data_IF_045839623198
#
_entry.id   IF_045839623198
#
_cell.length_a   1.000
_cell.length_b   1.000
_cell.length_c   1.000
_cell.angle_alpha   90.00
_cell.angle_beta   90.00
_cell.angle_gamma   90.00
#
_symmetry.space_group_name_H-M   'P 1'
#
loop_
_entity.id
_entity.type
_entity.pdbx_description
1 polymer ?
#
# COMPACT_ATOMS: atom_id res chain seq x y z
N UNK A 1 -13.62 8.48 -5.06
CA UNK A 1 -11.74 8.67 -4.44
C UNK A 1 -10.79 7.53 -5.22
N UNK A 2 -11.16 6.71 -6.09
CA UNK A 2 -10.05 6.09 -7.21
C UNK A 2 -9.18 6.92 -7.94
N UNK A 3 -9.17 7.95 -8.49
CA UNK A 3 -8.67 8.82 -9.50
C UNK A 3 -7.17 9.61 -8.40
N UNK A 4 -7.06 9.23 -7.38
CA UNK A 4 -6.44 10.12 -6.52
C UNK A 4 -5.45 8.74 -6.34
N UNK A 5 -5.27 7.36 -6.50
CA UNK A 5 -4.27 6.79 -6.30
C UNK A 5 -3.86 6.02 -7.41
N UNK A 6 -4.40 6.44 -8.53
CA UNK A 6 -3.78 6.01 -9.80
C UNK A 6 -2.64 7.24 -10.42
N UNK A 7 -2.79 8.71 -10.11
CA UNK A 7 -2.13 9.77 -10.15
C UNK A 7 -0.48 9.60 -9.43
N UNK A 8 -1.11 8.96 -8.10
CA UNK A 8 0.36 8.64 -6.96
C UNK A 8 0.63 7.56 -7.78
N UNK A 9 0.17 6.71 -8.18
CA UNK A 9 1.04 5.28 -8.84
C UNK A 9 1.49 5.47 -9.83
N UNK A 10 1.19 6.50 -10.25
CA UNK A 10 2.01 6.25 -11.77
C UNK A 10 3.23 7.26 -11.66
N UNK A 11 3.34 8.34 -10.74
CA UNK A 11 4.24 8.79 -10.57
C UNK A 11 5.44 8.18 -9.93
N UNK A 12 4.91 7.59 -8.74
CA UNK A 12 5.69 6.74 -8.23
C UNK A 12 6.50 5.76 -9.49
N UNK A 13 5.76 5.30 -10.13
CA UNK A 13 6.66 4.49 -11.20
C UNK A 13 7.49 5.17 -11.81
N UNK A 14 7.01 6.48 -12.01
CA UNK A 14 8.09 6.99 -13.17
C UNK A 14 9.38 7.34 -12.37
N UNK A 15 9.48 7.91 -11.08
CA UNK A 15 10.25 8.08 -10.05
C UNK A 15 11.40 6.93 -10.04
N UNK A 16 10.56 5.04 -10.00
CA UNK A 16 11.02 4.45 -9.98
C UNK A 16 11.92 4.13 -11.11
N UNK A 17 11.60 4.32 -12.47
CA UNK A 17 11.86 4.09 -13.79
C UNK A 17 12.89 4.51 -13.69
N UNK A 18 13.16 5.89 -12.91
CA UNK A 18 14.04 7.17 -12.76
C UNK A 18 15.43 6.94 -12.67
N UNK A 19 15.10 6.64 -11.12
CA UNK A 19 16.10 5.84 -10.41
C UNK A 19 16.80 4.32 -11.34
N UNK A 20 15.87 3.62 -11.53
CA UNK A 20 16.74 2.63 -12.07
C UNK A 20 17.75 2.74 -13.37
N UNK A 21 17.56 4.23 -14.39
CA UNK A 21 17.90 4.39 -14.76
C UNK A 21 19.45 5.24 -15.30
N UNK A 22 18.95 6.49 -14.53
CA UNK A 22 19.60 7.78 -14.57
C UNK A 22 19.92 7.80 -12.77
N UNK A 23 19.02 6.98 -12.28
CA UNK A 23 19.30 7.57 -10.44
C UNK A 23 18.59 8.91 -9.84
N UNK A 24 18.29 8.98 -8.90
CA UNK A 24 17.15 10.13 -8.24
C UNK A 24 18.54 10.91 -7.60
N UNK A 25 18.09 11.95 -7.93
CA UNK A 25 18.14 13.51 -7.29
C UNK A 25 17.91 13.34 -5.38
N UNK A 26 18.52 13.86 -4.80
CA UNK A 26 17.65 13.78 -3.14
C UNK A 26 16.17 14.64 -3.07
N UNK A 27 16.27 15.29 -4.07
CA UNK A 27 14.67 15.83 -4.22
C UNK A 27 13.90 15.19 -4.56
N UNK A 28 13.78 14.47 -5.30
CA UNK A 28 13.04 13.40 -5.74
C UNK A 28 13.68 12.10 -5.27
N UNK A 29 14.31 11.54 -4.43
CA UNK A 29 13.97 10.72 -3.24
C UNK A 29 13.12 11.14 -2.54
N UNK A 30 12.62 12.22 -1.68
CA UNK A 30 12.26 12.92 -1.18
C UNK A 30 11.10 12.77 -1.26
N UNK A 31 10.51 13.05 -2.73
CA UNK A 31 9.13 13.15 -3.07
C UNK A 31 8.71 11.93 -3.25
N UNK A 32 9.67 10.99 -3.55
CA UNK A 32 9.49 9.20 -3.76
C UNK A 32 8.83 9.14 -2.32
N UNK A 33 9.93 9.57 -1.30
CA UNK A 33 9.11 9.40 -0.02
C UNK A 33 8.40 9.12 0.53
N UNK A 34 8.10 10.76 0.24
CA UNK A 34 6.22 11.17 0.51
C UNK A 34 5.26 10.43 -0.35
N UNK A 35 5.43 10.42 -1.20
CA UNK A 35 4.41 9.57 -2.34
C UNK A 35 4.31 8.03 -2.01
N UNK A 36 5.34 7.97 -1.21
CA UNK A 36 5.15 6.20 -0.94
C UNK A 36 4.47 5.89 0.37
N UNK A 37 4.97 6.69 1.24
CA UNK A 37 3.99 7.28 2.77
C UNK A 37 2.65 7.39 2.46
N UNK A 38 1.96 8.22 1.81
CA UNK A 38 0.90 8.59 1.50
C UNK A 38 0.12 7.13 0.66
N UNK A 39 0.56 6.74 -0.41
CA UNK A 39 -0.29 5.30 -0.90
C UNK A 39 -0.19 4.29 -0.08
N UNK A 40 1.02 4.11 1.17
CA UNK A 40 0.87 2.97 2.26
C UNK A 40 0.07 3.12 2.88
N UNK A 41 -0.16 4.59 3.56
CA UNK A 41 -1.20 4.60 4.26
C UNK A 41 -2.71 4.61 3.88
N UNK A 42 -3.26 5.03 2.67
CA UNK A 42 -4.49 4.57 1.92
C UNK A 42 -4.60 3.24 1.69
N UNK A 43 -3.27 2.47 0.98
CA UNK A 43 -3.41 1.30 1.62
C UNK A 43 -3.85 0.70 2.61
N UNK A 44 -3.20 0.89 2.95
CA UNK A 44 -3.36 0.47 4.93
C UNK A 44 -4.99 0.62 5.55
N UNK A 45 -5.69 1.41 5.10
CA UNK A 45 -6.88 2.18 4.91
C UNK A 45 -7.99 1.20 4.23
N UNK A 46 -7.52 1.18 3.29
CA UNK A 46 -8.63 0.05 2.48
C UNK A 46 -8.35 -1.59 2.58
N UNK A 47 -7.11 -1.91 3.47
CA UNK A 47 -6.79 -3.13 3.55
C UNK A 47 -7.44 -3.49 4.75
N UNK A 48 -7.47 -2.76 6.05
CA UNK A 48 -8.19 -2.92 7.11
C UNK A 48 -9.51 -3.19 7.12
N UNK A 49 -9.75 -2.60 6.18
CA UNK A 49 -11.59 -2.49 5.43
C UNK A 49 -11.76 -4.20 4.77
N UNK A 50 -10.41 -4.49 3.81
CA UNK A 50 -10.88 -5.60 3.79
C UNK A 50 -10.50 -7.10 4.67
N UNK A 51 -9.68 -6.83 5.66
CA UNK A 51 -9.46 -7.53 6.38
C UNK A 51 -10.27 -8.03 7.89
N UNK A 52 -10.91 -6.81 7.88
CA UNK A 52 -12.11 -6.82 8.77
C UNK A 52 -13.34 -7.92 8.11
N UNK A 53 -13.00 -8.12 6.66
CA UNK A 53 -14.09 -9.30 6.51
C UNK A 53 -13.13 -10.82 6.36
N UNK A 54 -12.00 -10.87 6.29
CA UNK A 54 -11.33 -12.14 6.14
C UNK A 54 -11.52 -13.44 7.45
N UNK A 55 -11.85 -14.18 6.89
CA UNK A 55 -12.30 -15.72 8.47
C UNK A 55 -11.35 -16.98 7.61
N UNK A 56 -11.01 -17.34 9.10
CA UNK A 56 -10.14 -18.72 8.65
C UNK A 56 -11.13 -19.70 8.92
N UNK A 57 -11.85 -20.29 7.91
CA UNK A 57 -12.24 -21.48 8.25
C UNK A 57 -11.48 -22.98 8.24
N UNK A 58 -11.90 -23.60 9.34
CA UNK A 58 -11.13 -24.75 10.04
C UNK A 58 -11.36 -25.93 9.09
N UNK A 59 -10.85 -27.31 9.47
CA UNK A 59 -11.48 -28.38 8.61
C UNK A 59 -12.56 -28.60 8.89
N UNK A 60 -13.16 -28.59 10.21
CA UNK A 60 -14.26 -28.84 10.76
C UNK A 60 -15.66 -28.11 10.14
N UNK A 61 -14.94 -26.64 9.48
CA UNK A 61 -16.62 -25.75 9.32
C UNK A 61 -16.42 -24.76 10.08
N UNK A 62 -15.48 -24.83 11.13
CA UNK A 62 -15.83 -23.56 12.05
C UNK A 62 -14.74 -22.23 11.13
N UNK A 63 -15.58 -21.21 11.67
CA UNK A 63 -15.05 -19.51 11.01
C UNK A 63 -14.42 -18.87 12.27
N UNK A 64 -13.18 -18.49 12.21
CA UNK A 64 -12.78 -17.61 13.18
C UNK A 64 -12.19 -16.41 12.65
N UNK A 65 -12.72 -15.41 13.03
CA UNK A 65 -12.40 -14.06 12.07
C UNK A 65 -10.89 -13.75 12.45
N UNK A 66 -9.98 -13.01 11.27
CA UNK A 66 -8.49 -12.77 11.37
C UNK A 66 -8.96 -11.35 12.09
N UNK A 67 -8.17 -11.32 13.52
CA UNK A 67 -7.75 -10.34 13.94
C UNK A 67 -6.20 -9.82 13.82
N UNK A 68 -5.94 -8.19 13.79
CA UNK A 68 -4.88 -7.85 13.86
C UNK A 68 -3.81 -8.20 15.30
N UNK A 69 -2.78 -8.55 14.78
CA UNK A 69 -2.11 -9.16 15.76
C UNK A 69 -1.54 -7.95 17.21
N UNK A 70 -1.66 -7.48 18.31
CA UNK A 70 -0.93 -6.49 18.81
C UNK A 70 0.15 -6.69 19.30
N UNK A 71 1.06 -5.98 18.43
CA UNK A 71 2.44 -6.36 19.14
C UNK A 71 2.74 -5.48 20.00
#
# INVERSE_FOLDING_TARGET
>A
MIKMTEELLNRINELARKSRTEGLTEEEKAEQAELRQQYIKAFRQGFENTMSNVYIMDKDGNKTKVEKKKK
#
